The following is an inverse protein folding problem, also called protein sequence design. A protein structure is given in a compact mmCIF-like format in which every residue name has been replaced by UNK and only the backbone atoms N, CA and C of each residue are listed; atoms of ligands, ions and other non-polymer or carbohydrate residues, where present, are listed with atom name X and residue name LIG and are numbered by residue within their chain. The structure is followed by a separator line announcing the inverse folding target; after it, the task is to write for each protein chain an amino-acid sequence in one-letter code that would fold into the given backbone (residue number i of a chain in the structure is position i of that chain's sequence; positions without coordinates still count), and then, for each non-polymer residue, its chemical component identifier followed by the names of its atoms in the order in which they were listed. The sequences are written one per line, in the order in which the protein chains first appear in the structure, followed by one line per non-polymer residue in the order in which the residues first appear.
data_IF_635617348842
#
_entry.id   IF_635617348842
#
_cell.length_a   1.000
_cell.length_b   1.000
_cell.length_c   1.000
_cell.angle_alpha   90.00
_cell.angle_beta   90.00
_cell.angle_gamma   90.00
#
_symmetry.space_group_name_H-M   'P 1'
#
loop_
_entity.id
_entity.type
_entity.pdbx_description
1 polymer ?
#
# COMPACT_ATOMS: atom_id res chain seq x y z
N UNK A 1 -0.25 -37.00 30.86
CA UNK A 1 -1.11 -35.90 30.71
C UNK A 1 -0.80 -34.83 30.38
N UNK A 2 -0.56 -34.70 28.49
CA UNK A 2 -0.24 -33.39 27.94
C UNK A 2 -1.03 -32.21 27.93
N UNK A 3 -0.45 -30.98 28.65
CA UNK A 3 -1.62 -29.99 28.79
C UNK A 3 -1.97 -29.20 27.68
N UNK A 4 -3.05 -29.65 26.82
CA UNK A 4 -4.00 -29.12 26.12
C UNK A 4 -4.53 -27.60 25.62
N UNK A 5 -3.72 -27.08 26.55
CA UNK A 5 -4.33 -25.78 26.77
C UNK A 5 -2.94 -24.44 26.41
N UNK A 6 -1.74 -25.00 26.35
CA UNK A 6 -0.43 -24.82 25.78
C UNK A 6 -0.30 -24.79 24.10
N UNK A 7 -1.36 -25.99 23.56
CA UNK A 7 -0.99 -25.91 21.99
C UNK A 7 -2.48 -24.96 21.66
N UNK A 8 -3.17 -24.45 22.11
CA UNK A 8 -4.14 -23.36 21.58
C UNK A 8 -3.63 -21.97 21.83
N UNK A 9 -2.98 -21.77 22.75
CA UNK A 9 -2.52 -20.54 22.51
C UNK A 9 -1.33 -19.93 21.72
N UNK A 10 -0.06 -20.92 21.15
CA UNK A 10 0.54 -20.68 20.10
C UNK A 10 -0.28 -21.00 18.38
N UNK A 11 -1.15 -21.72 18.53
CA UNK A 11 -2.27 -21.81 17.32
C UNK A 11 -2.79 -20.15 17.07
N UNK A 12 -3.55 -19.59 17.73
CA UNK A 12 -3.94 -17.91 18.20
C UNK A 12 -2.89 -17.10 17.79
N UNK A 13 -1.67 -17.17 18.38
CA UNK A 13 -0.45 -16.18 18.19
C UNK A 13 -0.19 -16.20 16.58
N UNK A 14 -0.51 -17.32 16.00
CA UNK A 14 0.30 -18.00 14.75
C UNK A 14 -0.31 -17.08 13.69
N UNK A 15 -1.41 -17.26 14.12
CA UNK A 15 -2.90 -16.79 12.74
C UNK A 15 -2.79 -15.01 12.93
N UNK A 16 -2.89 -14.42 14.47
CA UNK A 16 -2.96 -13.05 14.14
C UNK A 16 -1.90 -12.40 13.56
N UNK A 17 -0.56 -12.80 13.89
CA UNK A 17 0.83 -12.57 12.95
C UNK A 17 0.29 -12.72 11.12
N UNK A 18 0.02 -13.91 11.16
CA UNK A 18 -0.47 -14.32 9.80
C UNK A 18 -1.14 -12.92 8.92
N UNK A 19 -2.46 -12.92 9.77
CA UNK A 19 -3.60 -11.90 8.98
C UNK A 19 -2.76 -10.53 9.22
N UNK A 20 -1.55 -10.05 10.45
CA UNK A 20 -1.03 -8.52 10.51
C UNK A 20 -0.59 -8.35 8.99
N UNK A 21 0.63 -9.51 8.55
CA UNK A 21 1.27 -9.55 7.94
C UNK A 21 1.30 -9.73 6.43
N UNK A 22 0.01 -10.42 6.17
CA UNK A 22 -0.66 -9.72 5.22
C UNK A 22 -1.55 -8.55 5.04
N UNK A 23 -2.21 -7.85 6.04
CA UNK A 23 -2.60 -6.59 5.78
C UNK A 23 -1.67 -5.39 5.38
N UNK A 24 -0.33 -5.84 6.19
CA UNK A 24 0.88 -5.14 5.91
C UNK A 24 1.49 -5.08 4.36
N UNK A 25 1.32 -6.59 3.90
CA UNK A 25 1.67 -7.04 2.55
C UNK A 25 0.54 -6.24 1.52
N UNK A 26 -0.47 -6.54 1.26
CA UNK A 26 -1.40 -5.52 0.98
C UNK A 26 -1.68 -3.84 1.31
N UNK A 27 -1.55 -3.77 2.11
CA UNK A 27 -1.73 -2.38 2.26
C UNK A 27 -0.32 -1.69 1.47
N UNK A 28 1.31 -2.24 1.34
CA UNK A 28 2.01 -1.97 0.42
C UNK A 28 1.30 -1.93 -0.81
N UNK A 29 1.08 -2.66 -1.31
CA UNK A 29 0.81 -2.98 -2.69
C UNK A 29 0.00 -1.90 -3.25
N UNK A 30 -1.45 -1.42 -2.07
CA UNK A 30 -2.13 -0.23 -2.64
C UNK A 30 -1.55 1.36 -2.35
N UNK A 31 -1.26 1.38 -1.35
CA UNK A 31 -0.07 2.51 -1.35
C UNK A 31 0.77 2.94 -2.50
N UNK A 32 1.54 2.14 -2.83
CA UNK A 32 2.38 1.98 -3.90
C UNK A 32 1.88 2.04 -5.65
N UNK A 33 0.88 1.86 -5.55
CA UNK A 33 -0.19 1.50 -6.57
C UNK A 33 -0.61 3.03 -6.89
N UNK A 34 -0.95 3.32 -5.86
CA UNK A 34 -1.62 4.87 -6.18
C UNK A 34 -0.82 5.57 -6.12
N UNK A 35 0.45 5.84 -5.57
CA UNK A 35 1.42 6.50 -6.01
C UNK A 35 1.67 6.46 -7.23
N UNK A 36 2.06 5.59 -7.71
CA UNK A 36 2.00 5.44 -9.46
C UNK A 36 1.26 5.38 -10.18
N UNK A 37 0.20 6.27 -9.63
CA UNK A 37 -0.86 6.88 -10.46
C UNK A 37 -1.95 5.45 -11.08
N UNK A 38 -2.06 4.83 -10.11
CA UNK A 38 -3.04 2.77 -10.83
C UNK A 38 -4.31 3.51 -9.71
N UNK A 39 -5.34 3.02 -10.19
CA UNK A 39 -6.93 3.33 -9.38
C UNK A 39 -6.77 1.86 -8.89
N UNK A 40 -6.89 2.31 -7.26
CA UNK A 40 -7.20 1.26 -6.65
C UNK A 40 -8.71 0.91 -6.38
N UNK A 41 -9.25 -0.13 -6.56
CA UNK A 41 -10.65 -0.21 -6.28
C UNK A 41 -11.01 -1.09 -4.80
N UNK A 42 -10.41 -1.72 -4.57
CA UNK A 42 -10.48 -2.57 -3.51
C UNK A 42 -9.20 -3.06 -2.98
N UNK A 43 -8.69 -3.14 -1.31
CA UNK A 43 -7.62 -3.71 -0.91
C UNK A 43 -8.24 -5.11 0.19
N UNK A 44 -7.73 -5.93 0.47
CA UNK A 44 -8.74 -6.78 1.56
C UNK A 44 -7.94 -7.86 1.66
N UNK A 45 -8.25 -8.26 3.24
CA UNK A 45 -7.00 -9.92 3.59
C UNK A 45 -8.11 -11.04 3.77
N UNK A 46 -7.94 -11.78 3.67
CA UNK A 46 -8.76 -12.84 3.76
C UNK A 46 -9.21 -13.32 5.24
N UNK A 47 -10.07 -13.66 6.44
CA UNK A 47 -10.40 -14.01 7.52
C UNK A 47 -10.45 -15.54 7.42
N UNK A 48 -10.75 -16.60 6.24
CA UNK A 48 -10.52 -17.77 6.37
C UNK A 48 -9.00 -18.24 6.53
N UNK A 49 -8.25 -18.04 5.70
CA UNK A 49 -7.08 -17.91 5.22
C UNK A 49 -6.06 -16.83 5.45
N UNK A 50 -5.71 -17.26 6.80
CA UNK A 50 -3.97 -16.48 6.90
C UNK A 50 -3.45 -16.15 5.97
N UNK A 51 -2.16 -14.75 5.83
CA UNK A 51 -1.39 -14.88 5.16
C UNK A 51 -2.21 -14.56 3.08
N UNK A 52 -3.41 -14.77 3.37
CA UNK A 52 -3.80 -14.41 2.13
C UNK A 52 -4.35 -13.20 2.21
N UNK A 53 -4.01 -12.31 0.73
CA UNK A 53 -5.29 -10.84 0.62
C UNK A 53 -5.00 -10.65 -0.73
N UNK A 54 -5.67 -9.43 -1.44
CA UNK A 54 -5.56 -9.09 -2.61
C UNK A 54 -5.76 -7.75 -2.95
N UNK A 55 -5.06 -6.75 -3.77
CA UNK A 55 -5.45 -5.67 -3.87
C UNK A 55 -5.96 -5.22 -5.57
N UNK A 56 -7.57 -5.06 -5.70
CA UNK A 56 -8.10 -5.11 -6.66
C UNK A 56 -7.94 -3.65 -7.52
N UNK A 57 -6.93 -3.58 -8.60
CA UNK A 57 -6.69 -2.26 -9.52
C UNK A 57 -7.34 -2.41 -10.90
N UNK A 58 -7.55 -1.49 -10.96
CA UNK A 58 -7.38 -1.02 -12.66
C UNK A 58 -6.71 -1.61 -13.46
N UNK A 59 -6.97 -2.32 -14.63
CA UNK A 59 -6.07 -2.97 -15.32
C UNK A 59 -5.08 -2.01 -16.41
N UNK A 60 -4.27 -1.65 -16.50
CA UNK A 60 -4.14 -0.59 -17.45
C UNK A 60 -3.01 -1.64 -19.06
N UNK A 61 -3.90 -1.34 -19.93
CA UNK A 61 -4.01 -1.15 -20.97
C UNK A 61 -2.34 -1.72 -21.61
N UNK A 62 -1.12 -2.31 -22.05
CA UNK A 62 -0.64 -1.76 -22.96
C UNK A 62 -0.87 -1.69 -23.93
N UNK A 63 -0.16 -0.72 -24.98
CA UNK A 63 -0.23 -0.39 -26.06
C UNK A 63 -0.44 -1.63 -27.08
N UNK A 64 -1.39 -1.62 -28.10
CA UNK A 64 -1.12 -2.57 -29.57
C UNK A 64 0.68 -2.36 -29.66
N UNK A 65 1.25 -3.74 -30.37
CA UNK A 65 2.50 -3.16 -30.71
C UNK A 65 2.21 -2.64 -32.58
N UNK A 66 3.33 -1.39 -32.43
CA UNK A 66 3.07 -0.94 -33.50
C UNK A 66 3.74 -1.63 -34.56
N UNK A 67 3.52 -1.24 -35.52
CA UNK A 67 4.14 -1.54 -37.15
C UNK A 67 5.84 -0.95 -36.84
N UNK A 68 6.68 -2.18 -36.60
CA UNK A 68 7.87 -2.10 -36.34
C UNK A 68 8.72 -2.11 -37.40
N UNK A 69 8.25 -1.44 -38.47
CA UNK A 69 9.26 -1.06 -39.49
C UNK A 69 9.43 0.68 -39.19
N UNK A 70 9.18 1.22 -38.38
CA UNK A 70 8.91 2.50 -37.96
C UNK A 70 9.36 2.50 -36.80
N UNK A 71 11.39 2.93 -36.95
CA UNK A 71 11.96 3.16 -35.71
C UNK A 71 11.31 3.80 -34.65
N UNK A 72 11.02 5.19 -35.11
CA UNK A 72 10.37 5.75 -34.21
C UNK A 72 8.81 5.76 -33.57
N UNK A 73 8.28 4.89 -34.08
CA UNK A 73 7.32 4.54 -33.41
C UNK A 73 7.67 3.27 -32.32
N UNK A 74 8.37 2.30 -32.68
CA UNK A 74 9.33 1.07 -32.01
C UNK A 74 9.85 1.94 -30.56
N UNK A 75 10.07 2.80 -30.62
CA UNK A 75 10.87 3.65 -29.74
C UNK A 75 10.15 4.05 -28.63
N UNK A 76 9.00 5.19 -29.65
CA UNK A 76 7.88 5.48 -28.10
C UNK A 76 7.45 4.31 -27.49
N UNK A 77 7.12 3.01 -27.88
CA UNK A 77 6.35 1.52 -27.63
C UNK A 77 6.99 1.07 -27.14
N UNK A 78 8.42 1.18 -26.71
CA UNK A 78 9.41 0.62 -26.05
C UNK A 78 9.36 1.54 -24.40
N UNK A 79 9.40 2.59 -24.79
CA UNK A 79 9.31 3.76 -23.71
C UNK A 79 7.99 3.60 -22.40
N UNK A 80 6.90 3.54 -23.32
CA UNK A 80 5.82 3.18 -22.77
C UNK A 80 5.86 2.15 -22.28
N UNK A 81 6.00 1.16 -22.90
CA UNK A 81 6.07 -0.92 -21.58
C UNK A 81 6.62 -0.55 -20.79
N UNK A 82 8.53 0.03 -21.14
CA UNK A 82 9.16 -0.35 -20.26
C UNK A 82 8.55 0.62 -18.70
N UNK A 83 7.87 2.03 -18.62
CA UNK A 83 7.45 2.46 -18.21
C UNK A 83 6.44 1.77 -17.20
N UNK A 84 5.35 1.26 -17.97
CA UNK A 84 4.49 0.62 -17.19
C UNK A 84 5.05 -0.66 -16.60
N UNK A 85 6.11 -1.43 -17.26
CA UNK A 85 6.55 -2.46 -16.72
C UNK A 85 7.17 -2.20 -15.52
N UNK A 86 7.70 -0.92 -15.24
CA UNK A 86 8.79 -0.35 -13.85
C UNK A 86 7.59 -0.74 -13.07
N UNK A 87 6.73 0.32 -12.86
CA UNK A 87 5.38 0.31 -12.06
C UNK A 87 5.08 -0.60 -11.44
N UNK A 88 4.39 -1.09 -12.03
CA UNK A 88 4.07 -2.58 -12.41
C UNK A 88 4.95 -3.51 -10.85
N UNK A 89 6.32 -3.76 -11.80
CA UNK A 89 7.20 -4.63 -10.90
C UNK A 89 7.07 -3.71 -9.73
N UNK A 90 7.57 -2.32 -9.50
CA UNK A 90 7.47 -2.11 -7.81
C UNK A 90 6.00 -1.68 -7.16
N UNK A 91 5.44 -2.24 -7.62
CA UNK A 91 3.95 -2.22 -6.74
C UNK A 91 3.99 -3.87 -6.56
N UNK A 92 4.52 -4.74 -7.43
CA UNK A 92 4.57 -6.19 -6.94
C UNK A 92 5.44 -6.42 -5.87
N UNK A 93 6.87 -5.86 -6.21
CA UNK A 93 7.45 -5.51 -4.89
C UNK A 93 7.57 -5.12 -3.39
N UNK A 94 6.25 -4.09 -3.28
CA UNK A 94 5.78 -2.97 -2.31
C UNK A 94 5.89 -4.54 -1.22
N UNK A 95 4.51 -5.56 -1.57
CA UNK A 95 4.13 -6.22 -0.48
C UNK A 95 5.83 -7.31 0.64
N UNK A 96 6.46 -7.77 -0.20
CA UNK A 96 7.67 -8.55 0.15
C UNK A 96 8.14 -7.60 1.05
N UNK A 97 8.86 -6.08 0.58
CA UNK A 97 9.46 -5.28 0.94
C UNK A 97 8.62 -4.71 2.29
N UNK A 98 7.43 -4.54 2.71
CA UNK A 98 6.67 -4.23 3.58
C UNK A 98 6.83 -5.24 4.56
N UNK A 99 6.82 -6.22 4.52
CA UNK A 99 6.73 -7.53 5.43
C UNK A 99 8.17 -7.65 5.95
N UNK A 100 9.34 -7.42 5.02
CA UNK A 100 10.90 -7.45 5.31
C UNK A 100 11.12 -6.20 6.02
N UNK A 101 10.56 -5.27 6.29
CA UNK A 101 10.85 -3.97 7.12
C UNK A 101 10.23 -4.28 8.39
N UNK A 102 9.03 -5.39 7.97
CA UNK A 102 7.71 -5.40 9.71
C UNK A 102 8.75 -6.39 10.39
N UNK A 103 9.04 -7.13 9.97
CA UNK A 103 9.84 -8.56 10.33
C UNK A 103 11.53 -8.18 10.74
N UNK A 104 11.95 -7.52 10.38
CA UNK A 104 13.53 -6.38 10.21
C UNK A 104 14.50 -7.96 9.86
N UNK A 105 13.31 -8.75 8.65
CA UNK A 105 14.09 -10.07 7.94
C UNK A 105 14.49 -9.43 6.29
N UNK A 106 15.17 -10.34 5.64
CA UNK A 106 15.96 -10.39 4.53
C UNK A 106 14.59 -10.74 3.48
N UNK A 107 14.75 -10.08 2.55
CA UNK A 107 13.74 -10.29 1.87
C UNK A 107 13.22 -11.04 0.91
N UNK A 108 14.86 -12.31 0.98
CA UNK A 108 15.12 -13.78 0.44
C UNK A 108 14.27 -15.13 1.52
N UNK A 109 13.82 -14.08 2.67
CA UNK A 109 13.50 -15.34 3.38
C UNK A 109 12.35 -15.39 3.73
N UNK A 110 11.32 -14.56 2.86
CA UNK A 110 9.70 -14.32 3.07
C UNK A 110 9.25 -15.17 2.26
N UNK A 111 7.87 -15.74 2.68
CA UNK A 111 7.06 -16.41 1.63
C UNK A 111 6.60 -15.23 0.11
N UNK A 112 6.61 -15.13 0.09
CA UNK A 112 6.08 -13.85 -1.09
C UNK A 112 6.50 -14.29 -2.39
N UNK A 113 6.26 -15.89 -2.69
CA UNK A 113 7.33 -16.15 -3.67
C UNK A 113 6.44 -15.36 -5.49
N UNK A 114 5.02 -15.40 -5.02
CA UNK A 114 4.14 -15.36 -6.23
C UNK A 114 4.38 -13.77 -6.53
N UNK A 115 4.56 -12.82 -5.92
CA UNK A 115 4.81 -11.08 -6.62
C UNK A 115 6.47 -11.22 -7.03
N UNK A 116 7.29 -12.29 -6.41
CA UNK A 116 8.75 -12.19 -6.61
C UNK A 116 8.72 -13.10 -8.42
N UNK A 117 8.06 -13.88 -8.37
CA UNK A 117 8.16 -14.79 -9.77
C UNK A 117 7.53 -13.96 -10.74
N UNK A 118 6.23 -12.80 -10.56
CA UNK A 118 5.85 -12.34 -11.43
C UNK A 118 6.80 -11.20 -11.80
N UNK A 119 7.36 -10.52 -10.89
CA UNK A 119 8.54 -9.79 -10.98
C UNK A 119 9.49 -10.28 -12.16
N UNK A 120 9.93 -11.34 -12.03
CA UNK A 120 11.20 -11.84 -12.44
C UNK A 120 10.40 -11.75 -14.14
N UNK A 121 9.27 -12.68 -14.13
CA UNK A 121 8.54 -12.81 -15.36
C UNK A 121 8.18 -11.38 -16.06
N UNK A 122 8.12 -10.02 -15.65
CA UNK A 122 8.38 -9.15 -15.86
C UNK A 122 9.34 -8.68 -16.44
N UNK A 123 10.63 -9.06 -16.12
CA UNK A 123 11.94 -8.77 -16.46
C UNK A 123 12.17 -9.52 -17.96
N UNK A 124 11.63 -10.88 -17.53
CA UNK A 124 11.83 -12.03 -18.88
C UNK A 124 11.41 -11.35 -20.07
N UNK A 125 9.92 -10.70 -20.32
CA UNK A 125 8.91 -10.16 -20.74
C UNK A 125 9.96 -8.65 -21.97
N UNK A 126 10.33 -8.07 -20.59
CA UNK A 126 11.03 -7.01 -21.33
C UNK A 126 12.31 -7.43 -22.04
N UNK A 127 13.19 -8.36 -21.60
CA UNK A 127 14.32 -9.16 -22.21
C UNK A 127 14.11 -9.64 -23.68
N UNK A 128 12.76 -10.00 -23.70
CA UNK A 128 12.41 -10.84 -24.65
C UNK A 128 11.87 -9.29 -25.84
N UNK A 129 11.31 -8.25 -25.29
CA UNK A 129 10.96 -7.02 -25.81
C UNK A 129 11.77 -6.37 -26.58
N UNK A 130 13.13 -6.56 -25.86
CA UNK A 130 13.97 -5.64 -26.21
C UNK A 130 14.29 -6.29 -27.28
N UNK A 131 14.71 -7.65 -27.28
CA UNK A 131 15.67 -8.71 -28.43
C UNK A 131 14.47 -8.68 -29.93
N UNK A 132 13.39 -8.19 -29.57
CA UNK A 132 12.43 -8.51 -30.49
C UNK A 132 12.33 -6.49 -31.64
N UNK A 133 13.11 -6.11 -30.60
CA UNK A 133 13.11 -4.60 -31.20
C UNK A 133 14.28 -4.45 -31.74
N UNK A 134 15.43 -5.44 -31.47
CA UNK A 134 16.90 -5.09 -31.97
C UNK A 134 17.02 -4.52 -33.45
N UNK A 135 16.48 -5.20 -34.06
CA UNK A 135 16.75 -4.61 -35.57
C UNK A 135 15.93 -3.14 -36.39
N UNK A 136 15.51 -3.00 -35.33
CA UNK A 136 14.62 -1.76 -35.64
C UNK A 136 15.13 -0.31 -34.81
N UNK A 137 15.41 -0.58 -33.69
CA UNK A 137 16.23 0.50 -33.21
C UNK A 137 16.99 -0.28 -31.82
N UNK A 138 17.97 0.74 -31.36
CA UNK A 138 19.20 0.47 -30.68
C UNK A 138 18.76 0.43 -29.12
N UNK A 139 18.66 -0.27 -28.43
CA UNK A 139 18.30 -0.05 -26.50
C UNK A 139 19.43 -0.68 -25.92
N UNK A 140 19.99 0.16 -25.04
CA UNK A 140 20.84 0.34 -24.39
C UNK A 140 21.02 -1.10 -23.65
N UNK A 141 22.00 -2.02 -23.39
CA UNK A 141 21.69 -3.51 -23.06
C UNK A 141 22.17 -2.66 -20.83
N UNK A 142 22.11 -1.64 -20.54
CA UNK A 142 22.26 -1.81 -19.29
C UNK A 142 20.39 -0.88 -19.09
N UNK A 143 19.57 -0.63 -19.67
CA UNK A 143 18.46 -0.15 -19.13
C UNK A 143 17.72 -1.76 -18.78
N UNK A 144 18.19 -2.85 -19.33
CA UNK A 144 17.35 -3.89 -18.40
C UNK A 144 18.33 -4.44 -17.72
N UNK A 145 19.67 -4.60 -17.77
CA UNK A 145 20.80 -4.84 -16.71
C UNK A 145 20.09 -4.56 -15.58
N UNK A 146 20.60 -5.56 -14.35
CA UNK A 146 20.13 -5.08 -13.36
C UNK A 146 18.95 -4.77 -12.52
N UNK A 147 17.99 -4.77 -13.90
CA UNK A 147 16.29 -4.35 -13.76
C UNK A 147 15.78 -4.58 -12.10
N UNK A 148 16.00 -5.76 -11.82
CA UNK A 148 14.82 -5.89 -10.63
C UNK A 148 15.96 -5.35 -9.24
N UNK A 149 17.23 -5.31 -9.40
CA UNK A 149 17.86 -4.47 -8.31
C UNK A 149 17.59 -3.16 -8.21
N UNK A 150 17.53 -2.59 -9.57
CA UNK A 150 16.94 -1.34 -9.22
C UNK A 150 15.84 -0.93 -8.67
N UNK A 151 14.41 -1.54 -9.62
CA UNK A 151 13.34 -1.86 -8.65
C UNK A 151 12.90 -2.06 -7.46
N UNK A 152 13.75 -3.06 -6.51
CA UNK A 152 14.13 -3.21 -5.19
C UNK A 152 14.60 -2.07 -4.48
N UNK A 153 15.43 -1.63 -5.11
CA UNK A 153 16.20 -0.38 -4.09
C UNK A 153 15.05 1.14 -4.50
N UNK A 154 14.23 1.47 -5.62
CA UNK A 154 13.53 2.18 -5.50
C UNK A 154 12.21 2.12 -4.92
N UNK A 155 11.96 0.98 -4.11
CA UNK A 155 10.71 0.66 -3.41
C UNK A 155 11.45 0.69 -2.24
N UNK A 156 12.08 0.28 -1.92
CA UNK A 156 12.88 -0.18 -0.90
C UNK A 156 12.61 1.75 -0.13
N UNK A 157 13.25 2.71 -1.06
CA UNK A 157 13.49 4.18 -0.65
C UNK A 157 12.03 4.89 -0.66
N UNK A 158 10.97 4.30 -1.26
CA UNK A 158 9.81 4.74 -1.40
C UNK A 158 9.25 4.44 -0.11
N UNK A 159 9.08 2.91 0.06
CA UNK A 159 8.61 2.39 1.62
C UNK A 159 9.35 3.05 3.01
N UNK A 160 10.73 3.74 2.14
CA UNK A 160 10.90 4.16 3.74
C UNK A 160 10.42 6.03 4.07
N UNK A 161 10.30 6.25 2.87
CA UNK A 161 9.32 7.51 3.60
C UNK A 161 8.55 7.80 4.69
N UNK A 162 8.48 8.48 5.35
CA UNK A 162 8.00 8.86 6.52
C UNK A 162 6.35 8.48 6.14
N UNK A 163 6.06 9.63 5.31
CA UNK A 163 4.51 9.23 4.75
C UNK A 163 3.95 7.88 4.31
N UNK A 164 4.94 7.39 3.52
CA UNK A 164 4.41 6.02 2.89
C UNK A 164 4.45 4.78 3.86
N UNK A 165 5.78 4.90 4.80
CA UNK A 165 5.53 3.93 5.68
C UNK A 165 4.05 4.23 7.13
N UNK A 166 4.05 5.51 7.43
CA UNK A 166 2.28 5.79 7.84
C UNK A 166 1.19 5.39 7.37
N UNK A 167 1.17 5.71 5.99
CA UNK A 167 -0.04 4.78 4.98
C UNK A 167 -0.23 3.39 5.17
N UNK A 168 0.75 2.80 4.79
CA UNK A 168 0.82 1.50 4.71
C UNK A 168 0.46 0.99 6.42
N UNK A 169 1.23 1.61 7.36
CA UNK A 169 0.88 1.46 8.74
C UNK A 169 -0.60 1.16 9.39
N UNK A 170 -1.13 2.52 8.77
CA UNK A 170 -2.62 2.94 8.96
C UNK A 170 -3.36 2.12 8.32
N UNK A 171 -3.56 1.58 6.53
CA UNK A 171 -4.03 0.96 6.02
C UNK A 171 -4.06 -0.38 6.57
N UNK A 172 -2.73 -0.97 7.15
CA UNK A 172 -2.74 -2.31 7.96
C UNK A 172 -3.13 -2.30 8.48
N UNK A 173 -3.45 -1.74 9.72
CA UNK A 173 -4.74 -1.87 10.87
C UNK A 173 -5.85 -1.82 10.72
N UNK A 174 -6.00 -1.26 9.75
CA UNK A 174 -7.62 -0.90 9.31
C UNK A 174 -7.96 -2.26 8.50
N UNK A 175 -7.33 -2.86 7.52
CA UNK A 175 -7.92 -3.99 6.97
C UNK A 175 -7.84 -5.05 7.60
N UNK A 176 -6.61 -5.05 9.13
CA UNK A 176 -6.82 -6.35 10.75
C UNK A 176 -8.20 -6.39 10.70
N UNK A 177 -9.14 -4.91 10.93
CA UNK A 177 -9.89 -4.61 11.69
C UNK A 177 -11.22 -5.03 10.89
N UNK A 178 -11.03 -4.44 9.68
CA UNK A 178 -12.32 -4.27 9.02
C UNK A 178 -12.05 -5.52 7.32
N UNK A 179 -11.04 -6.05 7.43
CA UNK A 179 -10.61 -6.89 6.37
C UNK A 179 -11.13 -6.63 5.16
N UNK A 180 -11.83 -5.74 4.67
CA UNK A 180 -11.76 -5.01 3.48
C UNK A 180 -11.95 -3.57 3.66
N UNK A 181 -11.29 -2.58 2.57
CA UNK A 181 -10.99 -1.17 2.37
C UNK A 181 -11.38 -0.66 0.97
N UNK A 182 -12.23 0.19 1.14
CA UNK A 182 -12.76 0.53 -0.26
C UNK A 182 -11.41 1.06 -1.15
N UNK A 183 -11.01 1.70 -2.25
CA UNK A 183 -10.39 2.38 -2.89
C UNK A 183 -10.30 3.99 -2.67
N UNK A 184 -11.67 4.48 -2.46
CA UNK A 184 -11.68 5.39 -1.46
C UNK A 184 -11.05 5.83 -0.18
N UNK A 185 -11.51 4.37 0.98
CA UNK A 185 -10.78 4.86 1.94
C UNK A 185 -8.87 4.40 1.85
N UNK A 186 -8.71 4.04 1.15
CA UNK A 186 -7.26 3.91 0.93
C UNK A 186 -6.91 5.07 -0.13
N UNK A 187 -7.26 5.80 -0.51
CA UNK A 187 -7.14 7.43 -1.54
C UNK A 187 -6.74 8.08 -0.30
N UNK A 188 -7.62 8.83 0.83
CA UNK A 188 -8.16 9.34 1.77
C UNK A 188 -7.06 8.93 2.73
N UNK A 189 -6.86 7.52 3.18
CA UNK A 189 -5.65 7.70 3.82
C UNK A 189 -4.27 7.84 3.29
N UNK A 190 -4.03 7.64 2.15
CA UNK A 190 -2.59 7.84 1.79
C UNK A 190 -2.70 9.74 1.75
N UNK A 191 -3.80 10.72 1.12
CA UNK A 191 -3.47 12.09 1.16
C UNK A 191 -3.30 12.63 2.37
N UNK A 192 -4.08 11.95 3.48
CA UNK A 192 -3.56 12.31 4.81
C UNK A 192 -2.23 11.78 5.10
N UNK A 193 -2.35 11.00 5.05
CA UNK A 193 -0.47 10.80 5.48
C UNK A 193 0.69 11.72 4.51
N UNK A 194 0.40 12.29 3.60
CA UNK A 194 1.35 13.38 2.92
C UNK A 194 1.26 14.56 3.62
N UNK A 195 -0.12 14.56 4.37
CA UNK A 195 0.09 16.16 4.83
C UNK A 195 1.40 15.90 6.15
N UNK A 196 2.20 17.58 6.28
CA UNK A 196 2.79 17.83 7.01
C UNK A 196 2.02 17.72 8.73
N UNK A 197 2.74 17.34 9.70
CA UNK A 197 2.30 17.49 11.34
C UNK A 197 2.26 18.61 11.65
N UNK A 198 2.50 19.98 11.18
CA UNK A 198 1.93 21.34 11.38
C UNK A 198 0.46 21.98 11.03
N UNK A 199 0.43 21.09 9.76
CA UNK A 199 -1.23 21.32 8.89
C UNK A 199 -2.07 20.81 10.05
N UNK A 200 -1.95 19.78 10.82
CA UNK A 200 -3.01 19.25 11.71
C UNK A 200 -3.21 20.05 12.90
N UNK A 201 -2.45 20.67 13.34
CA UNK A 201 -2.57 21.75 14.23
C UNK A 201 -3.69 22.50 13.93
N UNK A 202 -3.13 23.20 13.32
CA UNK A 202 -4.12 24.40 12.71
C UNK A 202 -5.72 24.09 12.96
N UNK A 203 -6.27 22.51 12.32
CA UNK A 203 -7.33 22.39 12.26
C UNK A 203 -8.37 22.42 13.72
N UNK A 204 -7.25 22.38 14.89
CA UNK A 204 -7.73 21.29 16.00
C UNK A 204 -8.13 23.03 16.87
N UNK A 205 -8.56 23.57 16.51
CA UNK A 205 -9.10 25.20 16.91
C UNK A 205 -9.08 25.70 18.32
N UNK A 206 -7.56 25.52 18.58
CA UNK A 206 -7.41 26.03 20.47
C UNK A 206 -7.23 27.87 20.62
N UNK A 207 -8.62 28.29 19.93
CA UNK A 207 -8.44 29.55 20.55
C UNK A 207 -8.52 29.70 21.37
N UNK A 208 -7.42 30.17 22.38
CA UNK A 208 -7.32 30.43 23.56
C UNK A 208 -7.82 32.09 23.42
N UNK A 209 -8.67 31.89 24.17
CA UNK A 209 -9.22 32.93 25.18
C UNK A 209 -9.20 33.02 26.37
N UNK A 210 -7.89 34.11 26.62
CA UNK A 210 -8.40 34.68 28.17
C UNK A 210 -9.22 35.34 27.85
N UNK A 211 -9.95 34.91 29.07
CA UNK A 211 -11.40 35.39 29.59
C UNK A 211 -11.11 35.77 31.55
N UNK A 212 -11.11 37.08 31.64
CA UNK A 212 -11.27 37.19 32.94
C UNK A 212 -11.97 36.54 33.84
N UNK A 213 -12.24 35.46 35.00
CA UNK A 213 -12.96 35.32 36.34
C UNK A 213 -14.02 35.97 36.29
N UNK A 214 -15.28 36.04 35.87
CA UNK A 214 -16.47 36.69 37.10
C UNK A 214 -17.34 36.16 37.63
N UNK A 215 -16.85 35.61 38.70
CA UNK A 215 -18.28 34.55 39.58
C UNK A 215 -19.63 34.95 39.63
N UNK A 216 -20.35 34.63 39.38
CA UNK A 216 -21.33 34.39 39.71
C UNK A 216 -22.47 33.15 40.09
N UNK A 217 -22.92 32.84 40.88
CA UNK A 217 -23.52 31.65 41.29
C UNK A 217 -25.03 32.04 41.12
N UNK A 218 -25.62 30.73 40.18
CA UNK A 218 -27.23 30.12 40.76
C UNK A 218 -27.40 29.02 40.02
N UNK A 219 -27.21 27.70 40.98
CA UNK A 219 -28.56 27.12 40.81
C UNK A 219 -29.31 26.44 39.73
N UNK A 220 -28.91 24.78 39.49
CA UNK A 220 -30.52 24.13 39.34
C UNK A 220 -30.55 23.28 38.15
N UNK A 221 -30.34 22.01 38.20
CA UNK A 221 -31.17 20.68 37.66
C UNK A 221 -30.67 19.90 36.41
N UNK A 222 -30.01 18.81 36.77
CA UNK A 222 -30.20 17.53 35.63
C UNK A 222 -30.45 17.61 34.51
N UNK A 223 -29.76 16.98 33.94
CA UNK A 223 -29.46 17.02 32.34
C UNK A 223 -28.22 16.75 32.07
N UNK A 224 -27.81 14.92 32.14
CA UNK A 224 -26.50 14.19 31.60
C UNK A 224 -26.48 14.45 30.13
N UNK A 225 -25.42 16.13 30.02
CA UNK A 225 -24.82 16.06 28.82
C UNK A 225 -24.13 14.18 28.34
N UNK A 226 -24.07 13.71 26.97
CA UNK A 226 -23.01 12.83 26.37
C UNK A 226 -21.41 13.77 26.33
N UNK A 227 -20.58 13.23 26.67
CA UNK A 227 -19.24 13.98 26.31
C UNK A 227 -19.12 13.59 25.36
N UNK A 228 -19.15 14.35 24.14
CA UNK A 228 -19.05 15.15 22.68
C UNK A 228 -17.35 14.51 22.59
N UNK A 229 -16.72 13.81 22.43
CA UNK A 229 -15.47 13.12 21.97
C UNK A 229 -15.55 14.25 20.96
N UNK A 230 -14.37 15.32 20.98
CA UNK A 230 -14.21 15.75 19.61
C UNK A 230 -13.19 15.14 18.69
N UNK A 231 -14.41 14.50 17.87
CA UNK A 231 -13.62 13.41 16.23
C UNK A 231 -12.56 14.53 16.01
N UNK A 232 -11.19 13.52 16.09
CA UNK A 232 -10.28 13.55 15.53
C UNK A 232 -11.36 13.60 13.67
N UNK A 233 -10.42 13.53 12.03
CA UNK A 233 -10.77 12.99 11.28
C UNK A 233 -12.35 12.18 11.49
N UNK A 234 -12.72 12.20 10.84
CA UNK A 234 -13.85 11.59 11.30
C UNK A 234 -13.65 9.98 10.12
N UNK A 235 -12.90 8.86 10.53
CA UNK A 235 -13.02 8.17 10.05
C UNK A 235 -14.41 7.74 10.17
N UNK A 236 -15.13 7.98 8.89
CA UNK A 236 -16.40 7.01 8.66
C UNK A 236 -16.23 5.70 8.20
N UNK A 237 -17.26 5.06 9.29
CA UNK A 237 -16.77 3.68 8.95
C UNK A 237 -16.54 3.06 7.68
N UNK A 238 -15.81 2.20 7.69
CA UNK A 238 -15.41 1.68 5.87
C UNK A 238 -16.47 1.53 5.03
N UNK A 239 -16.96 1.71 4.25
CA UNK A 239 -17.92 1.32 3.53
C UNK A 239 -18.02 -0.25 3.38
N UNK A 240 -18.63 -1.41 3.63
CA UNK A 240 -18.91 -2.36 3.56
C UNK A 240 -18.63 -2.67 1.79
N UNK A 241 -17.41 -3.58 1.67
CA UNK A 241 -17.58 -4.20 0.61
C UNK A 241 -18.86 -5.45 0.51
N UNK A 242 -20.05 -4.95 -0.15
CA UNK A 242 -20.72 -6.08 -0.81
C UNK A 242 -19.86 -7.54 -1.44
N UNK A 243 -20.97 -8.67 -0.40
CA UNK A 243 -20.33 -9.87 -0.78
C UNK A 243 -20.58 -10.35 -2.21
#
# INVERSE_FOLDING_TARGET
MVNVSSMQGTRFAGHALHCELAAYHEAAHAVVALHYGRVVMEARISHHLPGNGWVKRMRTRLPEAPDTRNPQDALIYWTHVFSEVEREVKILLAGPIAEAKLLRTPLRSLGARSDLERSLSAQVFLDDLRDSLRDVISIPDDQTAHFLERMRRQTRRLIAQPWCWKAITVLAKDLTSWHCLTGHDVAETVEWSKKPRHQLSLNLGIGGRSGTVSEDKRQRRHGFPARGLRAGPRYLAPRYCSA
#
